data_IF_684908718720
#
_entry.id   IF_684908718720
#
_cell.length_a   1.000
_cell.length_b   1.000
_cell.length_c   1.000
_cell.angle_alpha   90.00
_cell.angle_beta   90.00
_cell.angle_gamma   90.00
#
_symmetry.space_group_name_H-M   'P 1'
#
loop_
_entity.id
_entity.type
_entity.pdbx_description
1 polymer ?
#
# COMPACT_ATOMS: atom_id res chain seq x y z
N UNK A 1 -15.52 12.98 4.51
CA UNK A 1 -14.14 12.98 4.80
C UNK A 1 -13.39 13.95 3.37
N UNK A 2 -11.97 14.54 3.83
CA UNK A 2 -11.74 15.44 2.65
C UNK A 2 -11.10 14.43 1.63
N UNK A 3 -11.36 15.02 0.35
CA UNK A 3 -10.75 14.32 -1.14
C UNK A 3 -9.54 13.75 -1.27
N UNK A 4 -8.75 15.20 -0.49
CA UNK A 4 -7.57 15.10 -0.68
C UNK A 4 -6.63 14.24 0.20
N UNK A 5 -7.21 13.45 0.89
CA UNK A 5 -6.59 11.88 1.50
C UNK A 5 -6.51 10.85 0.06
N UNK A 6 -6.95 11.21 -0.95
CA UNK A 6 -7.31 10.00 -2.12
C UNK A 6 -6.00 10.40 -3.20
N UNK A 7 -5.63 11.49 -2.96
CA UNK A 7 -4.41 12.86 -4.14
C UNK A 7 -3.38 12.50 -3.69
N UNK A 8 -2.55 11.35 -2.70
CA UNK A 8 -1.16 11.12 -2.83
C UNK A 8 -0.67 11.20 -4.12
N UNK A 9 0.63 11.85 -4.61
CA UNK A 9 1.12 11.90 -5.53
C UNK A 9 2.34 10.82 -5.26
N UNK A 10 2.15 9.86 -6.29
CA UNK A 10 3.00 8.37 -6.08
C UNK A 10 3.99 8.78 -7.62
N UNK A 11 3.64 9.14 -8.13
CA UNK A 11 4.42 9.42 -9.94
C UNK A 11 5.78 8.91 -9.92
N UNK A 12 6.81 9.10 -8.76
CA UNK A 12 8.16 9.31 -8.86
C UNK A 12 8.30 7.48 -8.54
N UNK A 13 7.12 7.07 -7.65
CA UNK A 13 7.26 5.24 -7.50
C UNK A 13 7.58 4.27 -8.95
N UNK A 14 8.51 4.07 -8.70
CA UNK A 14 9.21 3.23 -10.01
C UNK A 14 9.58 1.57 -9.52
N UNK A 15 9.34 0.35 -10.08
CA UNK A 15 9.28 -0.59 -9.03
C UNK A 15 10.23 -1.36 -10.11
N UNK A 16 10.09 -0.88 -11.14
CA UNK A 16 11.56 -1.42 -11.36
C UNK A 16 13.10 -0.59 -11.43
N UNK A 17 13.04 0.45 -11.02
CA UNK A 17 13.98 1.11 -9.99
C UNK A 17 14.35 0.02 -9.17
N UNK A 18 13.40 -0.17 -7.76
CA UNK A 18 13.57 -1.20 -6.63
C UNK A 18 14.14 -2.41 -7.49
N UNK A 19 13.76 -3.13 -8.46
CA UNK A 19 14.25 -4.15 -8.62
C UNK A 19 15.66 -4.16 -8.96
N UNK A 20 16.10 -3.04 -9.31
CA UNK A 20 17.17 -2.81 -10.31
C UNK A 20 18.61 -2.26 -9.08
N UNK A 21 18.20 -1.77 -8.02
CA UNK A 21 19.10 -1.91 -6.78
C UNK A 21 19.45 -3.03 -6.05
N UNK A 22 20.94 -3.35 -5.80
CA UNK A 22 21.73 -4.16 -5.37
C UNK A 22 21.52 -4.15 -3.83
N UNK A 23 20.93 -5.20 -3.14
CA UNK A 23 21.05 -5.28 -2.08
C UNK A 23 19.96 -5.09 -1.17
N UNK A 24 19.48 -5.08 -0.15
CA UNK A 24 18.38 -5.10 0.88
C UNK A 24 18.29 -3.88 1.17
N UNK A 25 19.65 -3.17 1.31
CA UNK A 25 19.93 -1.81 2.31
C UNK A 25 19.10 -0.96 1.77
N UNK A 26 19.90 -1.17 0.65
CA UNK A 26 19.42 -0.19 -0.99
C UNK A 26 17.89 0.02 -1.03
N UNK A 27 17.21 -1.10 -0.93
CA UNK A 27 15.87 -1.31 -1.44
C UNK A 27 15.10 -0.77 -0.32
N UNK A 28 15.68 -1.01 0.93
CA UNK A 28 14.89 -0.64 2.09
C UNK A 28 14.88 1.05 2.30
N UNK A 29 16.09 1.76 1.85
CA UNK A 29 16.15 3.03 2.10
C UNK A 29 15.13 3.49 0.93
N UNK A 30 15.17 2.85 0.06
CA UNK A 30 14.31 3.65 -0.86
C UNK A 30 12.61 3.37 -0.44
N UNK A 31 12.60 2.18 -0.25
CA UNK A 31 11.12 1.98 -0.06
C UNK A 31 10.61 3.12 1.34
N UNK A 32 11.38 3.07 2.30
CA UNK A 32 11.26 4.68 2.76
C UNK A 32 11.32 5.59 2.54
N UNK A 33 11.90 5.99 1.44
CA UNK A 33 11.90 7.13 1.02
C UNK A 33 10.43 7.64 -0.04
N UNK A 34 10.28 6.22 -0.26
CA UNK A 34 8.79 6.51 -1.49
C UNK A 34 7.64 6.56 -0.27
N UNK A 35 8.27 5.98 0.92
CA UNK A 35 6.70 6.29 2.41
C UNK A 35 6.38 7.55 2.47
N UNK A 36 7.31 8.32 2.09
CA UNK A 36 7.15 10.37 2.58
C UNK A 36 6.50 10.47 1.60
N UNK A 37 6.17 9.82 0.59
CA UNK A 37 4.78 10.68 -0.38
C UNK A 37 3.71 10.48 -0.30
N UNK A 38 3.47 8.97 0.97
CA UNK A 38 1.83 9.56 1.61
C UNK A 38 2.21 10.32 2.63
N UNK A 39 1.07 11.24 2.24
CA UNK A 39 0.52 12.40 3.31
C UNK A 39 0.22 11.71 4.92
N UNK A 40 0.58 12.43 5.68
CA UNK A 40 -0.22 12.03 7.25
C UNK A 40 -1.44 12.70 6.82
N UNK A 41 -2.71 11.82 7.29
CA UNK A 41 -3.90 11.91 7.28
C UNK A 41 -4.62 11.49 8.73
N UNK A 42 -4.75 12.54 9.87
CA UNK A 42 -5.45 12.56 10.51
C UNK A 42 -6.91 11.94 10.81
N UNK A 43 -7.33 12.53 9.91
CA UNK A 43 -8.68 12.55 9.66
C UNK A 43 -9.05 10.31 9.66
N UNK A 44 -8.24 9.74 9.00
CA UNK A 44 -7.97 8.60 8.93
C UNK A 44 -7.43 7.56 10.03
N UNK A 45 -6.88 8.53 10.93
CA UNK A 45 -6.61 7.65 11.98
C UNK A 45 -7.97 7.65 13.23
N UNK A 46 -8.58 6.57 12.86
CA UNK A 46 -9.72 5.97 13.89
C UNK A 46 -9.26 4.97 13.39
N UNK A 47 -10.19 3.93 14.66
CA UNK A 47 -10.38 2.70 14.78
C UNK A 47 -11.47 1.89 13.61
N UNK A 48 -12.49 2.80 13.09
CA UNK A 48 -12.82 2.44 11.88
C UNK A 48 -12.16 1.84 10.82
N UNK A 49 -11.33 2.70 10.96
CA UNK A 49 -10.33 2.67 9.40
C UNK A 49 -9.18 1.47 9.63
N UNK A 50 -9.22 1.49 11.39
CA UNK A 50 -7.62 1.07 11.75
C UNK A 50 -7.58 -1.17 10.87
N UNK A 51 -6.49 -1.06 9.88
CA UNK A 51 -5.86 -2.25 9.39
C UNK A 51 -5.50 -3.56 10.27
N UNK A 52 -6.06 -4.73 10.21
CA UNK A 52 -6.60 -5.72 11.05
C UNK A 52 -5.15 -6.63 10.65
N UNK A 53 -4.67 -7.00 11.86
CA UNK A 53 -3.38 -7.97 11.28
C UNK A 53 -2.60 -7.76 11.21
N UNK A 54 -1.73 -6.33 11.71
CA UNK A 54 -0.56 -5.56 11.58
C UNK A 54 -0.61 -4.92 12.62
N UNK A 55 0.88 -4.96 12.78
CA UNK A 55 1.81 -5.30 14.15
C UNK A 55 1.33 -3.72 14.53
N UNK A 56 1.72 -2.88 13.69
CA UNK A 56 1.60 -1.46 13.96
C UNK A 56 1.01 -1.20 13.38
N UNK A 57 0.62 -0.05 13.92
CA UNK A 57 -0.99 1.12 13.39
C UNK A 57 -0.61 1.50 11.82
N UNK A 58 -1.81 0.98 11.20
CA UNK A 58 -1.79 1.24 9.88
C UNK A 58 -3.45 1.75 9.52
N UNK A 59 -3.93 2.29 8.87
CA UNK A 59 -5.47 2.94 8.40
C UNK A 59 -5.44 2.95 6.93
N UNK A 60 -6.81 2.38 6.49
CA UNK A 60 -7.33 2.61 4.92
C UNK A 60 -8.49 2.55 4.83
N UNK A 61 -8.77 3.84 3.60
CA UNK A 61 -10.30 3.72 3.11
C UNK A 61 -10.25 3.80 1.70
N UNK A 62 -11.15 3.81 0.71
CA UNK A 62 -11.50 3.12 -0.20
C UNK A 62 -12.85 4.15 -0.70
N UNK A 63 -12.81 4.46 -1.64
CA UNK A 63 -13.88 5.21 -2.73
C UNK A 63 -13.94 4.43 -4.32
N UNK A 64 -14.67 4.74 -4.76
CA UNK A 64 -15.05 4.29 -5.83
C UNK A 64 -15.70 5.42 -6.84
N UNK A 65 -14.83 5.61 -8.24
CA UNK A 65 -15.11 6.92 -8.96
C UNK A 65 -15.24 5.82 -10.19
N UNK A 66 -15.56 7.19 -11.34
CA UNK A 66 -15.75 6.50 -12.50
C UNK A 66 -14.40 6.04 -13.55
N UNK A 67 -13.43 6.42 -13.18
CA UNK A 67 -12.32 5.93 -13.37
C UNK A 67 -11.18 4.78 -12.86
N UNK A 68 -11.99 4.09 -11.67
CA UNK A 68 -11.63 3.58 -10.82
C UNK A 68 -11.74 3.36 -9.42
N UNK A 69 -11.01 2.57 -8.66
CA UNK A 69 -10.98 2.82 -7.60
C UNK A 69 -9.96 3.67 -7.19
N UNK A 70 -10.38 4.25 -5.46
CA UNK A 70 -9.72 5.14 -4.98
C UNK A 70 -8.70 4.52 -3.62
N UNK A 71 -8.11 4.93 -2.70
CA UNK A 71 -7.49 4.23 -1.56
C UNK A 71 -6.61 5.81 -0.89
N UNK A 72 -7.11 5.03 0.37
CA UNK A 72 -6.19 6.61 0.78
C UNK A 72 -5.78 5.39 2.44
N UNK A 73 -4.19 5.79 2.05
CA UNK A 73 -3.37 4.77 3.52
C UNK A 73 -2.92 5.72 4.22
N UNK A 74 -2.43 5.60 5.86
CA UNK A 74 -1.17 5.80 6.39
C UNK A 74 -1.08 5.02 7.08
N UNK A 75 0.23 5.13 8.39
CA UNK A 75 0.53 4.60 8.50
C UNK A 75 1.85 5.20 9.95
N UNK A 76 1.97 4.29 10.99
CA UNK A 76 3.15 4.99 11.79
C UNK A 76 4.21 4.29 11.54
N UNK A 77 4.56 2.99 11.04
CA UNK A 77 6.09 2.81 11.03
C UNK A 77 6.43 3.18 9.09
N UNK A 78 7.71 3.67 9.44
CA UNK A 78 8.34 4.36 8.21
C UNK A 78 8.32 3.24 6.46
N UNK A 79 9.04 1.65 7.50
CA UNK A 79 8.86 0.89 6.40
C UNK A 79 7.42 0.53 5.68
N UNK A 80 6.54 0.31 6.79
CA UNK A 80 5.09 0.43 6.46
C UNK A 80 4.51 1.23 5.57
N UNK A 81 5.12 2.78 6.02
CA UNK A 81 4.45 3.79 4.92
C UNK A 81 4.94 3.16 3.74
N UNK A 82 6.28 2.92 3.37
CA UNK A 82 7.29 2.25 2.60
C UNK A 82 5.99 1.17 1.65
N UNK A 83 5.95 0.16 2.28
CA UNK A 83 5.27 -0.17 1.73
C UNK A 83 3.13 -0.13 1.33
N UNK A 84 2.86 0.53 2.03
CA UNK A 84 1.45 0.62 1.23
C UNK A 84 1.75 1.81 0.04
N UNK A 85 2.64 2.30 0.63
CA UNK A 85 3.09 2.97 -1.23
C UNK A 85 3.26 2.77 -2.15
N UNK A 86 4.14 1.49 -1.68
CA UNK A 86 4.18 0.14 -3.12
C UNK A 86 3.01 -0.19 -3.24
N UNK A 87 2.26 -0.74 -2.36
CA UNK A 87 0.63 -1.24 -2.56
C UNK A 87 0.10 0.15 -3.76
N UNK A 88 -0.48 0.82 -3.21
CA UNK A 88 -1.00 2.06 -3.26
C UNK A 88 -0.43 2.26 -5.21
N UNK A 89 0.84 2.08 -5.46
CA UNK A 89 1.26 2.17 -6.92
C UNK A 89 0.69 1.49 -7.85
N UNK A 90 0.12 0.13 -7.04
CA UNK A 90 0.04 -0.98 -7.74
C UNK A 90 -1.72 -1.02 -7.77
N UNK A 91 -2.62 -0.55 -6.83
CA UNK A 91 -4.26 -0.62 -6.84
C UNK A 91 -4.65 0.81 -6.98
N UNK A 92 -3.84 1.98 -7.29
CA UNK A 92 -4.78 2.72 -6.79
C UNK A 92 -4.95 3.73 -8.40
N UNK A 93 -6.48 3.92 -8.66
CA UNK A 93 -7.43 3.93 -10.12
C UNK A 93 -7.16 2.56 -10.64
N UNK A 94 -7.08 1.82 -10.51
CA UNK A 94 -7.38 0.79 -11.44
C UNK A 94 -9.14 0.28 -10.96
N UNK A 95 -9.64 -0.44 -12.16
CA UNK A 95 -10.81 -1.10 -11.98
C UNK A 95 -11.04 -2.30 -11.41
N UNK A 96 -12.38 -2.85 -11.08
CA UNK A 96 -12.42 -4.00 -10.76
C UNK A 96 -11.53 -5.35 -11.16
N UNK A 97 -11.71 -5.06 -12.63
CA UNK A 97 -11.36 -6.45 -13.37
C UNK A 97 -9.78 -6.65 -13.06
N UNK A 98 -9.13 -5.28 -12.77
CA UNK A 98 -8.30 -5.00 -12.93
C UNK A 98 -7.35 -5.59 -11.52
N UNK A 99 -8.23 -4.97 -10.69
CA UNK A 99 -7.49 -5.30 -9.38
C UNK A 99 -8.23 -7.33 -8.99
N UNK A 100 -9.12 -7.92 -9.44
CA UNK A 100 -9.01 -9.15 -9.45
C UNK A 100 -8.47 -9.51 -10.03
N UNK A 101 -7.23 -9.47 -11.19
CA UNK A 101 -6.67 -9.99 -11.27
C UNK A 101 -4.85 -10.12 -10.80
N UNK A 102 -5.14 -9.24 -9.67
CA UNK A 102 -3.61 -8.80 -8.82
C UNK A 102 -3.69 -10.25 -8.05
N UNK A 103 -2.11 -10.90 -7.90
CA UNK A 103 -2.23 -11.98 -6.96
C UNK A 103 -1.09 -11.15 -5.93
N UNK A 104 -1.49 -11.00 -4.97
CA UNK A 104 -0.98 -10.76 -3.58
C UNK A 104 -0.22 -11.03 -3.31
N UNK A 105 0.00 -12.53 -3.31
CA UNK A 105 1.39 -13.11 -2.71
C UNK A 105 2.17 -13.13 -4.13
N UNK A 106 1.90 -13.08 -5.18
CA UNK A 106 3.34 -13.05 -5.80
C UNK A 106 3.69 -11.27 -6.10
N UNK A 107 3.19 -10.17 -5.44
CA UNK A 107 3.66 -9.12 -5.43
C UNK A 107 5.12 -9.34 -4.52
N UNK A 108 4.79 -9.54 -3.25
CA UNK A 108 5.75 -9.98 -2.36
C UNK A 108 7.44 -10.60 -3.11
N UNK A 109 6.46 -11.71 -3.96
CA UNK A 109 8.50 -12.17 -4.50
C UNK A 109 8.47 -11.24 -6.20
N UNK A 110 7.60 -10.81 -6.26
CA UNK A 110 7.78 -9.90 -7.87
C UNK A 110 9.09 -8.89 -7.00
N UNK A 111 8.39 -8.03 -6.27
CA UNK A 111 9.03 -7.27 -5.45
C UNK A 111 10.59 -7.23 -4.74
N UNK A 112 10.60 -8.91 -5.13
CA UNK A 112 12.00 -9.57 -3.83
C UNK A 112 11.68 -8.80 -2.69
N UNK A 113 10.53 -8.50 -1.83
CA UNK A 113 10.19 -8.64 -0.72
C UNK A 113 10.63 -10.00 0.27
N UNK A 114 9.56 -10.72 -0.12
CA UNK A 114 9.21 -12.01 0.65
C UNK A 114 10.93 -12.37 1.40
N UNK A 115 11.89 -12.65 1.17
CA UNK A 115 13.40 -13.25 1.76
C UNK A 115 13.67 -12.22 2.47
N UNK A 116 13.34 -10.88 2.82
CA UNK A 116 14.05 -10.04 3.29
C UNK A 116 13.19 -9.33 4.43
N UNK A 117 11.77 -9.38 4.28
CA UNK A 117 10.87 -8.56 5.36
C UNK A 117 10.86 -9.72 6.65
N UNK A 118 10.83 -8.96 7.67
CA UNK A 118 10.54 -10.06 8.71
C UNK A 118 9.00 -10.39 8.27
N UNK A 119 8.37 -11.58 9.40
CA UNK A 119 7.18 -12.03 9.24
C UNK A 119 6.30 -11.16 9.50
N UNK A 120 6.48 -9.88 10.50
CA UNK A 120 5.49 -8.77 10.66
C UNK A 120 5.62 -8.25 10.01
N UNK A 121 6.66 -7.78 8.80
CA UNK A 121 6.39 -6.64 8.22
C UNK A 121 5.18 -7.08 6.96
N UNK A 122 5.79 -8.58 6.41
CA UNK A 122 4.88 -9.16 5.57
C UNK A 122 3.86 -9.37 5.65
N UNK A 123 3.75 -9.82 7.25
CA UNK A 123 1.93 -10.11 7.68
C UNK A 123 1.50 -8.98 7.68
N UNK A 124 2.06 -7.62 7.72
CA UNK A 124 1.07 -6.47 7.79
C UNK A 124 1.37 -6.01 5.77
N UNK A 125 2.08 -6.22 5.40
CA UNK A 125 1.93 -5.52 4.18
C UNK A 125 0.56 -6.94 3.75
N UNK A 126 0.84 -7.86 3.58
CA UNK A 126 -0.61 -8.45 3.31
C UNK A 126 -2.02 -8.11 3.85
N UNK A 127 -1.55 -8.31 5.28
CA UNK A 127 -3.01 -7.39 5.81
C UNK A 127 -3.54 -6.19 4.83
N UNK A 128 -2.96 -5.06 4.69
CA UNK A 128 -3.20 -3.83 3.92
C UNK A 128 -3.70 -4.38 2.64
N UNK A 129 -3.05 -5.33 2.14
CA UNK A 129 -3.48 -5.46 0.27
C UNK A 129 -4.91 -6.32 0.68
N UNK A 130 -4.85 -7.31 1.20
CA UNK A 130 -5.73 -8.00 1.48
C UNK A 130 -7.38 -7.06 1.69
N UNK A 131 -7.49 -6.33 2.54
CA UNK A 131 -8.02 -5.61 3.29
C UNK A 131 -8.70 -4.81 1.75
N UNK A 132 -7.39 -3.75 1.58
CA UNK A 132 -7.66 -2.76 0.54
C UNK A 132 -8.65 -3.70 -0.49
N UNK A 133 -8.45 -4.80 -1.37
CA UNK A 133 -8.76 -5.66 -2.07
C UNK A 133 -10.61 -5.78 -1.30
N UNK A 134 -10.79 -6.06 -0.29
CA UNK A 134 -11.73 -6.36 0.18
C UNK A 134 -12.68 -5.27 0.08
N UNK A 135 -12.02 -3.89 0.24
CA UNK A 135 -13.29 -3.03 0.38
C UNK A 135 -13.64 -2.48 -1.22
N UNK A 136 -12.34 -2.76 -2.19
CA UNK A 136 -12.87 -2.66 -3.75
C UNK A 136 -14.08 -3.85 -3.79
N UNK A 137 -13.59 -5.24 -4.18
CA UNK A 137 -14.82 -6.26 -4.39
C UNK A 137 -15.30 -6.14 -4.68
N UNK A 138 -15.56 -6.16 -2.26
CA UNK A 138 -16.45 -6.43 -2.06
C UNK A 138 -17.96 -5.82 -2.06
N UNK A 139 -17.39 -4.46 -2.61
CA UNK A 139 -18.94 -3.69 -2.48
C UNK A 139 -19.94 -4.43 -3.52
N UNK A 140 -21.00 -4.16 -3.10
CA UNK A 140 -22.57 -4.28 -4.21
C UNK A 140 -22.60 -2.99 -4.50
#
# INVERSE_FOLDING_TARGET
MNDNIFCDNIDQIDLNTLQQLQGWQARYKQIVVWGKLLTAKPELRRDNYRVRGCETAAWLTHRKTLGGHEFALDADSKIIRGLAALLLKKIQHKTSAELKQLNIDALLIELDLKSHLSPSRSNGFLALAKQALALALDQH
#
